data_IF_885949047213
#
_entry.id   IF_885949047213
#
_cell.length_a   1.000
_cell.length_b   1.000
_cell.length_c   1.000
_cell.angle_alpha   90.00
_cell.angle_beta   90.00
_cell.angle_gamma   90.00
#
_symmetry.space_group_name_H-M   'P 1'
#
loop_
_entity.id
_entity.type
_entity.pdbx_description
1 polymer ?
2 non-polymer ?
3 water ?
#
# COMPACT_ATOMS: atom_id res chain seq x y z
N UNK A 13 -8.91 25.84 13.21
CA UNK A 13 -10.34 25.46 13.42
C UNK A 13 -10.91 24.73 12.20
N UNK A 14 -10.50 25.14 11.01
CA UNK A 14 -10.96 24.54 9.76
C UNK A 14 -10.46 23.10 9.61
N UNK A 15 -9.53 22.69 10.48
CA UNK A 15 -8.98 21.35 10.44
C UNK A 15 -9.58 20.50 11.55
N UNK A 16 -10.51 21.11 12.30
CA UNK A 16 -11.23 20.43 13.37
C UNK A 16 -12.11 19.35 12.70
N UNK A 17 -12.10 18.12 13.24
CA UNK A 17 -12.84 16.95 12.74
C UNK A 17 -14.15 17.22 11.99
N UNK A 18 -15.16 17.69 12.71
CA UNK A 18 -16.47 17.96 12.12
C UNK A 18 -16.41 18.95 10.95
N UNK A 19 -15.70 20.06 11.15
CA UNK A 19 -15.57 21.08 10.13
C UNK A 19 -14.82 20.56 8.90
N UNK A 20 -13.75 19.82 9.17
CA UNK A 20 -12.93 19.25 8.11
C UNK A 20 -13.71 18.31 7.19
N UNK A 21 -14.57 17.47 7.77
CA UNK A 21 -15.36 16.56 6.98
C UNK A 21 -16.36 17.33 6.14
N UNK A 22 -16.99 18.35 6.72
CA UNK A 22 -17.94 19.16 5.98
C UNK A 22 -17.23 19.90 4.85
N UNK A 23 -16.00 20.33 5.10
CA UNK A 23 -15.24 21.05 4.07
C UNK A 23 -14.87 20.08 2.95
N UNK A 24 -14.49 18.85 3.30
CA UNK A 24 -14.14 17.87 2.28
C UNK A 24 -15.37 17.54 1.43
N UNK A 25 -16.53 17.48 2.08
CA UNK A 25 -17.79 17.20 1.39
C UNK A 25 -18.06 18.20 0.26
N UNK A 26 -17.99 19.49 0.57
CA UNK A 26 -18.21 20.54 -0.42
C UNK A 26 -17.15 20.53 -1.51
N UNK A 27 -15.95 20.05 -1.16
CA UNK A 27 -14.84 19.99 -2.09
C UNK A 27 -14.96 18.90 -3.16
N UNK A 28 -15.86 17.95 -2.95
CA UNK A 28 -16.05 16.86 -3.89
C UNK A 28 -16.11 17.32 -5.35
N UNK A 29 -15.49 16.53 -6.25
CA UNK A 29 -15.45 16.80 -7.69
C UNK A 29 -16.85 16.66 -8.28
N UNK A 30 -17.15 17.38 -9.37
CA UNK A 30 -18.47 17.29 -10.00
C UNK A 30 -18.52 16.01 -10.84
N UNK A 31 -19.71 15.66 -11.32
CA UNK A 31 -19.82 14.50 -12.17
C UNK A 31 -19.07 14.80 -13.46
N UNK A 32 -18.44 13.80 -14.04
CA UNK A 32 -17.68 14.01 -15.26
C UNK A 32 -18.25 13.18 -16.40
N UNK A 33 -18.66 13.85 -17.47
CA UNK A 33 -19.21 13.17 -18.64
C UNK A 33 -18.16 13.19 -19.75
N UNK A 34 -17.73 12.01 -20.21
CA UNK A 34 -16.73 11.96 -21.29
C UNK A 34 -17.29 12.44 -22.62
N UNK A 35 -18.58 12.19 -22.85
CA UNK A 35 -19.22 12.63 -24.09
C UNK A 35 -18.60 12.02 -25.35
N UNK A 36 -18.79 10.71 -25.50
CA UNK A 36 -18.26 10.01 -26.67
C UNK A 36 -19.15 10.33 -27.87
N UNK A 37 -18.55 10.88 -28.94
CA UNK A 37 -19.27 11.25 -30.17
C UNK A 37 -19.85 10.04 -30.89
N UNK A 44 -14.37 5.35 -29.42
CA UNK A 44 -15.12 4.10 -29.18
C UNK A 44 -14.18 3.10 -28.47
N UNK A 45 -12.88 3.40 -28.45
CA UNK A 45 -11.97 2.47 -27.83
C UNK A 45 -12.18 2.56 -26.33
N UNK A 46 -12.27 1.45 -25.64
CA UNK A 46 -12.45 1.54 -24.21
C UNK A 46 -11.31 2.38 -23.61
N UNK A 47 -10.07 2.04 -24.00
CA UNK A 47 -8.89 2.74 -23.50
C UNK A 47 -8.92 4.20 -23.92
N UNK A 48 -9.63 4.49 -25.00
CA UNK A 48 -9.72 5.87 -25.48
C UNK A 48 -10.68 6.64 -24.57
N UNK A 49 -11.76 5.96 -24.15
CA UNK A 49 -12.74 6.57 -23.27
C UNK A 49 -12.11 6.79 -21.89
N UNK A 50 -11.52 5.72 -21.36
CA UNK A 50 -10.88 5.78 -20.05
C UNK A 50 -9.90 6.95 -20.01
N UNK A 51 -9.01 7.03 -21.00
CA UNK A 51 -8.02 8.10 -21.05
C UNK A 51 -8.66 9.49 -21.18
N UNK A 52 -9.76 9.60 -21.92
CA UNK A 52 -10.39 10.91 -22.04
C UNK A 52 -11.03 11.30 -20.71
N UNK A 53 -11.53 10.30 -20.00
CA UNK A 53 -12.14 10.53 -18.69
C UNK A 53 -11.10 10.99 -17.67
N UNK A 54 -10.02 10.21 -17.52
CA UNK A 54 -8.95 10.55 -16.58
C UNK A 54 -8.48 11.98 -16.79
N UNK A 55 -8.18 12.32 -18.03
CA UNK A 55 -7.73 13.67 -18.36
C UNK A 55 -8.71 14.71 -17.83
N UNK A 56 -10.00 14.45 -17.95
CA UNK A 56 -11.01 15.38 -17.44
C UNK A 56 -11.07 15.39 -15.91
N UNK A 57 -10.99 14.22 -15.30
CA UNK A 57 -11.04 14.12 -13.84
C UNK A 57 -9.87 14.81 -13.18
N UNK A 58 -8.67 14.67 -13.76
CA UNK A 58 -7.47 15.28 -13.21
C UNK A 58 -7.63 16.77 -13.00
N UNK A 59 -8.29 17.43 -13.94
CA UNK A 59 -8.51 18.87 -13.81
C UNK A 59 -9.27 19.14 -12.52
N UNK A 60 -10.35 18.38 -12.29
CA UNK A 60 -11.15 18.55 -11.08
C UNK A 60 -10.45 18.03 -9.84
N UNK A 61 -9.53 17.11 -10.00
CA UNK A 61 -8.80 16.59 -8.86
C UNK A 61 -7.90 17.69 -8.29
N UNK A 62 -7.29 18.48 -9.17
CA UNK A 62 -6.42 19.57 -8.73
C UNK A 62 -7.26 20.55 -7.91
N UNK A 63 -8.45 20.89 -8.42
CA UNK A 63 -9.33 21.83 -7.71
C UNK A 63 -9.66 21.27 -6.34
N UNK A 64 -9.95 19.98 -6.29
CA UNK A 64 -10.30 19.32 -5.05
C UNK A 64 -9.16 19.45 -4.02
N UNK A 65 -7.94 19.11 -4.42
CA UNK A 65 -6.77 19.17 -3.54
C UNK A 65 -6.57 20.59 -2.98
N UNK A 66 -6.72 21.60 -3.85
CA UNK A 66 -6.59 22.98 -3.43
C UNK A 66 -7.60 23.37 -2.35
N UNK A 67 -8.72 22.66 -2.29
CA UNK A 67 -9.74 22.95 -1.30
C UNK A 67 -9.52 22.26 0.03
N UNK A 68 -8.59 21.31 0.07
CA UNK A 68 -8.30 20.62 1.32
C UNK A 68 -7.57 21.64 2.19
N UNK A 69 -8.15 21.97 3.36
CA UNK A 69 -7.57 22.94 4.30
C UNK A 69 -6.07 22.78 4.53
N UNK A 70 -5.31 23.79 4.15
CA UNK A 70 -3.88 23.76 4.35
C UNK A 70 -3.04 23.26 3.19
N UNK A 71 -3.68 22.58 2.24
CA UNK A 71 -2.93 22.06 1.10
C UNK A 71 -2.19 23.16 0.34
N UNK A 72 -2.92 24.21 0.00
CA UNK A 72 -2.35 25.32 -0.74
C UNK A 72 -1.21 26.01 0.03
N UNK A 73 -1.09 25.73 1.33
CA UNK A 73 -0.04 26.33 2.13
C UNK A 73 1.23 25.50 2.23
N UNK A 74 1.24 24.32 1.63
CA UNK A 74 2.44 23.50 1.63
C UNK A 74 3.26 24.17 0.53
N UNK A 75 4.54 23.83 0.41
CA UNK A 75 5.35 24.42 -0.64
C UNK A 75 4.81 23.91 -1.96
N UNK A 76 4.90 24.71 -3.02
CA UNK A 76 4.40 24.27 -4.31
C UNK A 76 5.13 22.97 -4.63
N UNK A 77 6.33 22.83 -4.08
CA UNK A 77 7.13 21.64 -4.30
C UNK A 77 6.41 20.39 -3.79
N UNK A 78 5.87 20.47 -2.58
CA UNK A 78 5.15 19.34 -2.01
C UNK A 78 3.81 19.13 -2.73
N UNK A 79 3.12 20.22 -3.02
CA UNK A 79 1.84 20.13 -3.71
C UNK A 79 2.01 19.35 -5.01
N UNK A 80 2.96 19.79 -5.83
CA UNK A 80 3.22 19.16 -7.12
C UNK A 80 3.66 17.71 -6.90
N UNK A 81 4.51 17.53 -5.88
CA UNK A 81 5.03 16.21 -5.54
C UNK A 81 3.87 15.25 -5.20
N UNK A 82 2.96 15.70 -4.35
CA UNK A 82 1.82 14.89 -3.94
C UNK A 82 0.86 14.63 -5.10
N UNK A 83 0.52 15.66 -5.86
CA UNK A 83 -0.40 15.48 -6.99
C UNK A 83 0.16 14.55 -8.06
N UNK A 84 1.44 14.68 -8.35
CA UNK A 84 2.05 13.85 -9.38
C UNK A 84 2.04 12.35 -9.03
N UNK A 85 2.27 12.01 -7.77
CA UNK A 85 2.29 10.60 -7.39
C UNK A 85 0.99 9.97 -6.89
N UNK A 86 -0.03 10.77 -6.60
CA UNK A 86 -1.28 10.22 -6.09
C UNK A 86 -2.45 10.17 -7.07
N UNK A 87 -2.34 10.85 -8.21
CA UNK A 87 -3.47 10.93 -9.12
C UNK A 87 -4.20 9.63 -9.50
N UNK A 88 -3.45 8.60 -9.84
CA UNK A 88 -4.05 7.33 -10.21
C UNK A 88 -4.76 6.65 -9.02
N UNK A 89 -4.20 6.80 -7.80
CA UNK A 89 -4.82 6.22 -6.59
C UNK A 89 -6.14 6.92 -6.24
N UNK A 90 -6.16 8.24 -6.39
CA UNK A 90 -7.35 9.03 -6.09
C UNK A 90 -8.47 8.74 -7.08
N UNK A 91 -8.12 8.58 -8.35
CA UNK A 91 -9.12 8.29 -9.37
C UNK A 91 -9.72 6.93 -9.07
N UNK A 92 -8.87 5.98 -8.67
CA UNK A 92 -9.36 4.65 -8.36
C UNK A 92 -10.15 4.61 -7.06
N UNK A 93 -9.78 5.44 -6.09
CA UNK A 93 -10.52 5.48 -4.85
C UNK A 93 -11.89 6.04 -5.17
N UNK A 94 -11.92 7.02 -6.07
CA UNK A 94 -13.19 7.61 -6.48
C UNK A 94 -14.04 6.59 -7.21
N UNK A 95 -13.42 5.82 -8.10
CA UNK A 95 -14.10 4.78 -8.88
C UNK A 95 -14.72 3.70 -7.98
N UNK A 96 -13.95 3.25 -6.99
CA UNK A 96 -14.44 2.23 -6.07
C UNK A 96 -15.62 2.70 -5.24
N UNK A 97 -15.54 3.95 -4.79
CA UNK A 97 -16.60 4.49 -3.98
C UNK A 97 -17.90 4.56 -4.79
N UNK A 98 -17.87 5.05 -6.03
CA UNK A 98 -19.15 5.07 -6.77
C UNK A 98 -19.62 3.71 -7.29
N UNK A 99 -18.71 2.73 -7.30
CA UNK A 99 -19.03 1.37 -7.74
C UNK A 99 -19.38 0.46 -6.54
N UNK A 100 -19.18 0.97 -5.34
CA UNK A 100 -19.40 0.20 -4.11
C UNK A 100 -20.70 -0.58 -3.94
N UNK A 101 -21.82 -0.07 -4.43
CA UNK A 101 -23.08 -0.78 -4.27
C UNK A 101 -23.45 -1.71 -5.44
N UNK A 102 -22.57 -1.83 -6.44
CA UNK A 102 -22.87 -2.67 -7.60
C UNK A 102 -21.79 -3.70 -7.95
N UNK A 103 -21.84 -4.87 -7.29
CA UNK A 103 -20.85 -5.91 -7.58
C UNK A 103 -20.77 -6.30 -9.06
N UNK A 104 -19.55 -6.56 -9.54
CA UNK A 104 -19.37 -6.95 -10.93
C UNK A 104 -19.33 -5.79 -11.89
N UNK A 105 -19.50 -4.57 -11.38
CA UNK A 105 -19.46 -3.40 -12.23
C UNK A 105 -18.57 -2.28 -11.72
N UNK A 106 -18.16 -1.43 -12.66
CA UNK A 106 -17.33 -0.29 -12.34
C UNK A 106 -17.99 0.96 -12.92
N UNK A 107 -18.53 1.82 -12.06
CA UNK A 107 -19.14 3.04 -12.55
C UNK A 107 -18.04 4.09 -12.69
N UNK A 108 -17.39 4.10 -13.86
CA UNK A 108 -16.31 5.05 -14.14
C UNK A 108 -16.83 6.47 -14.27
N UNK A 109 -18.02 6.59 -14.86
CA UNK A 109 -18.63 7.90 -15.08
C UNK A 109 -20.10 7.70 -15.42
N UNK A 110 -20.90 8.77 -15.33
CA UNK A 110 -22.34 8.72 -15.62
C UNK A 110 -22.70 8.08 -16.97
N UNK A 111 -21.76 8.02 -17.90
CA UNK A 111 -22.07 7.37 -19.18
C UNK A 111 -20.99 6.38 -19.55
N UNK A 112 -20.39 5.78 -18.54
CA UNK A 112 -19.36 4.79 -18.76
C UNK A 112 -19.35 3.81 -17.60
N UNK A 113 -20.26 2.85 -17.66
CA UNK A 113 -20.39 1.81 -16.66
C UNK A 113 -19.87 0.57 -17.36
N UNK A 114 -18.85 -0.07 -16.78
CA UNK A 114 -18.25 -1.27 -17.39
C UNK A 114 -18.29 -2.45 -16.44
N UNK A 115 -18.72 -3.61 -16.92
CA UNK A 115 -18.72 -4.78 -16.05
C UNK A 115 -17.43 -5.53 -16.30
N UNK A 116 -17.06 -6.38 -15.34
CA UNK A 116 -15.83 -7.13 -15.40
C UNK A 116 -15.40 -7.67 -16.78
N UNK A 117 -16.27 -8.45 -17.40
CA UNK A 117 -15.97 -9.05 -18.70
C UNK A 117 -15.60 -8.10 -19.83
N UNK A 118 -16.11 -6.88 -19.80
CA UNK A 118 -15.77 -5.94 -20.85
C UNK A 118 -14.27 -5.67 -20.78
N UNK A 119 -13.64 -6.15 -19.71
CA UNK A 119 -12.23 -5.95 -19.53
C UNK A 119 -11.37 -6.96 -20.27
N UNK A 120 -12.00 -7.97 -20.87
CA UNK A 120 -11.27 -8.99 -21.62
C UNK A 120 -10.83 -8.46 -22.98
N UNK A 121 -11.52 -7.43 -23.47
CA UNK A 121 -11.20 -6.82 -24.74
C UNK A 121 -9.72 -6.43 -24.75
N UNK A 122 -9.36 -5.45 -23.92
CA UNK A 122 -7.97 -4.99 -23.82
C UNK A 122 -7.16 -5.92 -22.92
N UNK A 123 -5.98 -6.32 -23.39
CA UNK A 123 -5.12 -7.22 -22.63
C UNK A 123 -4.52 -6.54 -21.41
N UNK A 124 -4.46 -7.26 -20.30
CA UNK A 124 -3.90 -6.72 -19.07
C UNK A 124 -4.87 -5.93 -18.21
N UNK A 125 -6.01 -5.55 -18.79
CA UNK A 125 -7.00 -4.78 -18.08
C UNK A 125 -7.89 -5.62 -17.18
N UNK A 126 -8.25 -6.82 -17.62
CA UNK A 126 -9.10 -7.68 -16.83
C UNK A 126 -8.49 -7.89 -15.45
N UNK A 127 -7.16 -8.02 -15.41
CA UNK A 127 -6.42 -8.23 -14.18
C UNK A 127 -6.63 -7.06 -13.22
N UNK A 128 -6.57 -5.84 -13.76
CA UNK A 128 -6.74 -4.63 -12.98
C UNK A 128 -8.20 -4.46 -12.52
N UNK A 129 -9.15 -4.78 -13.39
CA UNK A 129 -10.58 -4.70 -13.08
C UNK A 129 -10.89 -5.59 -11.88
N UNK A 130 -10.25 -6.75 -11.84
CA UNK A 130 -10.47 -7.69 -10.76
C UNK A 130 -9.89 -7.19 -9.44
N UNK A 131 -8.79 -6.43 -9.51
CA UNK A 131 -8.19 -5.86 -8.30
C UNK A 131 -9.11 -4.77 -7.75
N UNK A 132 -9.68 -3.99 -8.67
CA UNK A 132 -10.58 -2.90 -8.32
C UNK A 132 -11.89 -3.45 -7.79
N UNK A 133 -12.41 -4.49 -8.45
CA UNK A 133 -13.67 -5.06 -8.00
C UNK A 133 -13.49 -5.72 -6.64
N UNK A 134 -12.33 -6.31 -6.41
CA UNK A 134 -12.05 -6.97 -5.12
C UNK A 134 -11.87 -5.97 -3.97
N UNK A 135 -11.20 -4.85 -4.25
CA UNK A 135 -10.99 -3.85 -3.23
C UNK A 135 -12.31 -3.15 -2.93
N UNK A 136 -13.11 -2.90 -3.98
CA UNK A 136 -14.42 -2.27 -3.82
C UNK A 136 -15.26 -3.20 -2.96
N UNK A 137 -15.18 -4.49 -3.26
CA UNK A 137 -15.90 -5.50 -2.52
C UNK A 137 -15.60 -5.41 -1.04
N UNK A 138 -14.34 -5.20 -0.71
CA UNK A 138 -13.89 -5.09 0.67
C UNK A 138 -14.44 -3.84 1.38
N UNK A 139 -14.52 -2.72 0.66
CA UNK A 139 -15.06 -1.49 1.24
C UNK A 139 -16.56 -1.68 1.49
N UNK A 140 -17.23 -2.43 0.61
CA UNK A 140 -18.66 -2.69 0.78
C UNK A 140 -18.85 -3.55 2.05
N UNK A 141 -18.05 -4.59 2.20
CA UNK A 141 -18.12 -5.47 3.38
C UNK A 141 -17.92 -4.69 4.67
N UNK A 142 -16.99 -3.73 4.65
CA UNK A 142 -16.71 -2.93 5.84
C UNK A 142 -17.77 -1.86 6.00
N UNK A 143 -18.64 -1.74 4.99
CA UNK A 143 -19.67 -0.72 5.02
C UNK A 143 -19.05 0.67 5.18
N UNK A 144 -18.11 0.98 4.30
CA UNK A 144 -17.44 2.27 4.31
C UNK A 144 -18.50 3.38 4.28
N UNK A 145 -18.37 4.36 5.17
CA UNK A 145 -19.31 5.48 5.26
C UNK A 145 -18.87 6.64 4.38
N UNK A 146 -19.80 7.54 4.08
CA UNK A 146 -19.50 8.70 3.27
C UNK A 146 -18.41 9.53 3.97
N UNK A 147 -18.57 9.73 5.27
CA UNK A 147 -17.60 10.49 6.07
C UNK A 147 -16.21 9.86 6.09
N UNK A 148 -16.16 8.54 6.22
CA UNK A 148 -14.88 7.83 6.23
C UNK A 148 -14.24 7.96 4.85
N UNK A 149 -15.03 7.74 3.81
CA UNK A 149 -14.54 7.84 2.44
C UNK A 149 -13.92 9.21 2.17
N UNK A 150 -14.55 10.25 2.69
CA UNK A 150 -14.03 11.60 2.49
C UNK A 150 -12.66 11.77 3.14
N UNK A 151 -12.46 11.14 4.29
CA UNK A 151 -11.19 11.25 5.01
C UNK A 151 -10.11 10.42 4.33
N UNK A 152 -10.46 9.18 4.01
CA UNK A 152 -9.52 8.27 3.36
C UNK A 152 -9.00 8.85 2.04
N UNK A 153 -9.87 9.40 1.22
CA UNK A 153 -9.42 9.96 -0.05
C UNK A 153 -8.42 11.11 0.17
N UNK A 154 -8.64 11.90 1.21
CA UNK A 154 -7.74 13.00 1.52
C UNK A 154 -6.41 12.43 2.00
N UNK A 155 -6.47 11.35 2.77
CA UNK A 155 -5.27 10.71 3.27
C UNK A 155 -4.44 10.12 2.13
N UNK A 156 -5.10 9.56 1.12
CA UNK A 156 -4.41 8.98 -0.03
C UNK A 156 -3.52 10.04 -0.71
N UNK A 157 -4.04 11.25 -0.82
CA UNK A 157 -3.28 12.35 -1.42
C UNK A 157 -2.11 12.74 -0.52
N UNK A 158 -2.37 12.97 0.76
CA UNK A 158 -1.35 13.39 1.71
C UNK A 158 -0.28 12.35 2.01
N UNK A 159 -0.60 11.08 1.82
CA UNK A 159 0.33 9.99 2.06
C UNK A 159 0.89 9.40 0.77
N UNK A 160 0.69 10.07 -0.36
CA UNK A 160 1.16 9.53 -1.64
C UNK A 160 2.67 9.47 -1.82
N UNK A 161 3.39 10.49 -1.36
CA UNK A 161 4.84 10.50 -1.51
C UNK A 161 5.54 10.58 -0.15
N UNK A 162 6.53 9.72 0.04
CA UNK A 162 7.30 9.66 1.28
C UNK A 162 8.32 10.81 1.35
N UNK A 163 8.93 11.12 0.21
CA UNK A 163 9.94 12.16 0.11
C UNK A 163 9.64 13.52 0.73
N UNK A 164 8.51 14.15 0.34
CA UNK A 164 8.18 15.46 0.91
C UNK A 164 7.96 15.40 2.42
N UNK A 165 8.28 14.27 3.03
CA UNK A 165 8.11 14.09 4.46
C UNK A 165 9.43 13.67 5.14
N UNK A 166 10.40 13.23 4.35
CA UNK A 166 11.69 12.80 4.89
C UNK A 166 12.86 13.43 4.11
N UNK A 174 8.27 22.93 5.35
CA UNK A 174 6.96 22.49 4.87
C UNK A 174 6.66 21.05 5.26
N UNK A 175 7.70 20.26 5.51
CA UNK A 175 7.52 18.88 5.91
C UNK A 175 6.71 18.88 7.20
N UNK A 176 7.07 19.80 8.10
CA UNK A 176 6.37 19.93 9.36
C UNK A 176 4.90 20.10 9.03
N UNK A 177 4.63 20.97 8.06
CA UNK A 177 3.26 21.24 7.63
C UNK A 177 2.51 20.02 7.09
N UNK A 178 3.17 19.23 6.25
CA UNK A 178 2.53 18.04 5.69
C UNK A 178 2.19 17.03 6.77
N UNK A 179 3.12 16.86 7.71
CA UNK A 179 2.94 15.92 8.81
C UNK A 179 1.76 16.32 9.68
N UNK A 180 1.61 17.61 9.92
CA UNK A 180 0.51 18.10 10.73
C UNK A 180 -0.81 17.94 9.99
N UNK A 181 -0.78 18.15 8.67
CA UNK A 181 -1.98 18.01 7.85
C UNK A 181 -2.44 16.55 7.83
N UNK A 182 -1.50 15.65 7.60
CA UNK A 182 -1.81 14.24 7.56
C UNK A 182 -2.39 13.77 8.90
N UNK A 183 -1.88 14.33 10.00
CA UNK A 183 -2.36 13.97 11.34
C UNK A 183 -3.78 14.51 11.55
N UNK A 184 -4.06 15.68 10.99
CA UNK A 184 -5.37 16.28 11.14
C UNK A 184 -6.45 15.41 10.50
N UNK A 185 -6.18 14.93 9.29
CA UNK A 185 -7.12 14.08 8.58
C UNK A 185 -7.29 12.77 9.33
N UNK A 186 -6.21 12.26 9.92
CA UNK A 186 -6.24 11.02 10.69
C UNK A 186 -7.14 11.21 11.91
N UNK A 187 -6.98 12.34 12.59
CA UNK A 187 -7.81 12.64 13.76
C UNK A 187 -9.28 12.64 13.33
N UNK A 188 -9.55 13.25 12.17
CA UNK A 188 -10.91 13.33 11.66
C UNK A 188 -11.51 11.94 11.46
N UNK A 189 -10.75 11.04 10.84
CA UNK A 189 -11.21 9.68 10.61
C UNK A 189 -11.42 8.96 11.94
N UNK A 190 -10.48 9.15 12.88
CA UNK A 190 -10.57 8.53 14.20
C UNK A 190 -11.81 9.06 14.89
N UNK A 191 -12.12 10.34 14.65
CA UNK A 191 -13.31 10.94 15.23
C UNK A 191 -14.54 10.32 14.58
N UNK A 192 -14.53 10.25 13.25
CA UNK A 192 -15.64 9.65 12.51
C UNK A 192 -15.94 8.26 13.04
N UNK A 193 -14.90 7.44 13.15
CA UNK A 193 -15.05 6.09 13.67
C UNK A 193 -15.59 6.10 15.11
N UNK A 194 -15.11 7.04 15.92
CA UNK A 194 -15.55 7.13 17.31
C UNK A 194 -17.06 7.36 17.49
N UNK A 195 -17.63 8.31 16.76
CA UNK A 195 -19.07 8.53 16.91
C UNK A 195 -19.89 7.39 16.33
N UNK A 196 -19.19 6.33 15.93
CA UNK A 196 -19.81 5.13 15.37
C UNK A 196 -20.48 4.38 16.53
N UNK A 197 -20.07 4.74 17.74
CA UNK A 197 -20.62 4.13 18.94
C UNK A 197 -20.11 2.74 19.25
N UNK A 198 -19.11 2.27 18.51
CA UNK A 198 -18.57 0.93 18.74
C UNK A 198 -17.52 0.91 19.86
N UNK A 199 -17.21 -0.27 20.38
CA UNK A 199 -16.23 -0.39 21.45
C UNK A 199 -14.86 0.13 21.02
N UNK A 200 -13.99 0.37 22.00
CA UNK A 200 -12.65 0.86 21.72
C UNK A 200 -11.79 -0.16 21.00
N UNK A 201 -12.06 -1.44 21.21
CA UNK A 201 -11.30 -2.48 20.53
C UNK A 201 -11.69 -2.50 19.07
N UNK A 202 -12.98 -2.31 18.81
CA UNK A 202 -13.48 -2.30 17.44
C UNK A 202 -13.05 -1.05 16.69
N UNK A 203 -12.90 0.05 17.42
CA UNK A 203 -12.49 1.31 16.83
C UNK A 203 -11.08 1.17 16.28
N UNK A 204 -10.20 0.56 17.06
CA UNK A 204 -8.82 0.34 16.62
C UNK A 204 -8.82 -0.63 15.46
N UNK A 205 -9.67 -1.64 15.56
CA UNK A 205 -9.75 -2.64 14.50
C UNK A 205 -10.27 -2.03 13.21
N UNK A 206 -11.24 -1.12 13.31
CA UNK A 206 -11.77 -0.51 12.09
C UNK A 206 -10.76 0.45 11.48
N UNK A 207 -10.08 1.23 12.31
CA UNK A 207 -9.07 2.13 11.77
C UNK A 207 -8.03 1.27 11.03
N UNK A 208 -7.55 0.22 11.68
CA UNK A 208 -6.57 -0.67 11.07
C UNK A 208 -7.06 -1.34 9.77
N UNK A 209 -8.32 -1.76 9.74
CA UNK A 209 -8.86 -2.39 8.55
C UNK A 209 -8.93 -1.39 7.39
N UNK A 210 -9.29 -0.16 7.70
CA UNK A 210 -9.38 0.88 6.69
C UNK A 210 -8.01 1.20 6.11
N UNK A 211 -7.05 1.47 6.99
CA UNK A 211 -5.69 1.83 6.55
C UNK A 211 -4.98 0.73 5.78
N UNK A 212 -5.26 -0.52 6.12
CA UNK A 212 -4.66 -1.64 5.41
C UNK A 212 -5.18 -1.68 3.97
N UNK A 213 -6.42 -1.23 3.76
CA UNK A 213 -6.96 -1.22 2.41
C UNK A 213 -6.21 -0.23 1.53
N UNK A 214 -5.57 0.77 2.15
CA UNK A 214 -4.81 1.74 1.39
C UNK A 214 -3.66 1.07 0.64
N UNK A 215 -3.10 -0.01 1.21
CA UNK A 215 -2.03 -0.74 0.56
C UNK A 215 -2.53 -1.32 -0.76
N UNK A 216 -3.78 -1.79 -0.74
CA UNK A 216 -4.42 -2.38 -1.91
C UNK A 216 -4.77 -1.35 -2.96
N UNK A 217 -5.21 -0.17 -2.52
CA UNK A 217 -5.55 0.90 -3.46
C UNK A 217 -4.23 1.30 -4.14
N UNK A 218 -3.17 1.38 -3.34
CA UNK A 218 -1.86 1.71 -3.86
C UNK A 218 -1.45 0.66 -4.89
N UNK A 219 -1.73 -0.60 -4.57
CA UNK A 219 -1.38 -1.71 -5.44
C UNK A 219 -2.07 -1.65 -6.81
N UNK A 220 -3.37 -1.40 -6.82
CA UNK A 220 -4.10 -1.31 -8.07
C UNK A 220 -3.62 -0.09 -8.86
N UNK A 221 -3.17 0.92 -8.13
CA UNK A 221 -2.66 2.14 -8.72
C UNK A 221 -1.34 1.89 -9.48
N UNK A 222 -0.45 1.12 -8.87
CA UNK A 222 0.83 0.79 -9.50
C UNK A 222 0.58 -0.07 -10.73
N UNK A 223 -0.38 -0.98 -10.65
CA UNK A 223 -0.69 -1.83 -11.79
C UNK A 223 -1.27 -1.00 -12.94
N UNK A 224 -2.16 -0.07 -12.60
CA UNK A 224 -2.75 0.78 -13.61
C UNK A 224 -1.72 1.65 -14.30
N UNK A 225 -0.76 2.17 -13.52
CA UNK A 225 0.32 3.00 -14.05
C UNK A 225 1.23 2.20 -14.98
N UNK A 226 1.53 0.97 -14.57
CA UNK A 226 2.39 0.11 -15.37
C UNK A 226 1.73 -0.15 -16.71
N UNK A 227 0.47 -0.52 -16.67
CA UNK A 227 -0.30 -0.80 -17.87
C UNK A 227 -0.42 0.42 -18.78
N UNK A 228 -0.56 1.60 -18.19
CA UNK A 228 -0.71 2.82 -18.95
C UNK A 228 0.55 3.19 -19.71
N UNK A 229 1.70 2.95 -19.09
CA UNK A 229 2.95 3.26 -19.74
C UNK A 229 3.30 2.18 -20.74
N UNK A 230 2.89 0.94 -20.47
CA UNK A 230 3.15 -0.18 -21.36
C UNK A 230 2.15 -0.14 -22.49
N UNK A 231 1.24 0.82 -22.43
CA UNK A 231 0.22 0.99 -23.45
C UNK A 231 0.76 1.47 -24.78
N UNK A 232 0.15 1.00 -25.86
CA UNK A 232 0.53 1.34 -27.22
C UNK A 232 -0.45 2.30 -27.89
N UNK A 235 -3.73 6.48 -30.72
CA UNK A 235 -5.19 6.53 -30.80
C UNK A 235 -5.88 6.77 -29.44
N UNK A 236 -5.14 7.38 -28.52
CA UNK A 236 -5.64 7.67 -27.17
C UNK A 236 -5.06 8.99 -26.63
N UNK A 237 -5.25 9.24 -25.35
CA UNK A 237 -4.78 10.47 -24.75
C UNK A 237 -3.61 10.32 -23.78
N UNK A 238 -2.63 11.21 -23.87
CA UNK A 238 -1.45 11.20 -23.01
C UNK A 238 -1.78 11.95 -21.72
N UNK A 239 -2.38 11.21 -20.80
CA UNK A 239 -2.80 11.75 -19.53
C UNK A 239 -1.67 12.29 -18.70
N UNK A 240 -0.61 11.51 -18.54
CA UNK A 240 0.54 11.94 -17.75
C UNK A 240 1.14 13.27 -18.20
N UNK A 241 1.37 13.41 -19.51
CA UNK A 241 1.93 14.66 -20.03
C UNK A 241 0.95 15.80 -19.85
N UNK A 242 -0.34 15.53 -20.02
CA UNK A 242 -1.36 16.55 -19.84
C UNK A 242 -1.38 16.97 -18.37
N UNK A 243 -1.19 16.00 -17.48
CA UNK A 243 -1.18 16.28 -16.05
C UNK A 243 -0.02 17.22 -15.73
N UNK A 244 1.14 16.92 -16.30
CA UNK A 244 2.31 17.75 -16.07
C UNK A 244 2.08 19.18 -16.55
N UNK A 245 1.28 19.32 -17.61
CA UNK A 245 0.95 20.64 -18.14
C UNK A 245 0.10 21.36 -17.10
N UNK A 246 -0.85 20.64 -16.51
CA UNK A 246 -1.73 21.20 -15.48
C UNK A 246 -0.92 21.56 -14.25
N UNK A 247 0.12 20.79 -13.99
CA UNK A 247 0.97 21.02 -12.84
C UNK A 247 1.84 22.25 -13.03
N UNK A 248 2.26 22.49 -14.26
CA UNK A 248 3.08 23.66 -14.53
C UNK A 248 2.14 24.85 -14.43
N UNK A 249 0.91 24.67 -14.93
CA UNK A 249 -0.11 25.72 -14.87
C UNK A 249 -0.34 26.03 -13.39
N UNK A 250 -0.29 24.98 -12.57
CA UNK A 250 -0.49 25.12 -11.13
C UNK A 250 0.70 25.85 -10.53
N UNK A 251 1.84 25.47 -10.86
N UNK B 12 -6.90 -20.10 20.99
CA UNK B 12 -7.20 -18.65 21.16
C UNK B 12 -6.04 -17.96 21.86
N UNK B 13 -5.62 -18.54 22.97
CA UNK B 13 -4.54 -18.00 23.80
C UNK B 13 -3.18 -17.87 23.11
N UNK B 14 -2.87 -18.76 22.18
CA UNK B 14 -1.59 -18.72 21.47
C UNK B 14 -1.48 -17.46 20.58
N UNK B 15 -2.62 -16.81 20.36
CA UNK B 15 -2.70 -15.60 19.55
C UNK B 15 -2.77 -14.36 20.42
N UNK B 16 -2.67 -14.56 21.74
CA UNK B 16 -2.70 -13.46 22.70
C UNK B 16 -1.50 -12.55 22.47
N UNK B 17 -1.72 -11.22 22.53
CA UNK B 17 -0.71 -10.18 22.34
C UNK B 17 0.72 -10.51 22.77
N UNK B 18 0.89 -10.86 24.04
CA UNK B 18 2.21 -11.17 24.56
C UNK B 18 2.85 -12.45 24.00
N UNK B 19 2.10 -13.55 23.99
CA UNK B 19 2.64 -14.80 23.48
C UNK B 19 2.98 -14.66 22.02
N UNK B 20 2.07 -14.04 21.26
CA UNK B 20 2.22 -13.85 19.83
C UNK B 20 3.53 -13.16 19.44
N UNK B 21 3.86 -12.09 20.14
CA UNK B 21 5.08 -11.34 19.86
C UNK B 21 6.31 -12.22 20.14
N UNK B 22 6.27 -12.95 21.24
CA UNK B 22 7.37 -13.83 21.59
C UNK B 22 7.48 -14.96 20.56
N UNK B 23 6.35 -15.47 20.09
CA UNK B 23 6.39 -16.54 19.09
C UNK B 23 6.93 -15.99 17.76
N UNK B 24 6.56 -14.77 17.40
CA UNK B 24 7.06 -14.19 16.16
C UNK B 24 8.57 -14.01 16.29
N UNK B 25 9.03 -13.60 17.48
CA UNK B 25 10.45 -13.42 17.75
C UNK B 25 11.25 -14.69 17.44
N UNK B 26 10.88 -15.82 18.06
CA UNK B 26 11.56 -17.08 17.81
C UNK B 26 11.44 -17.54 16.37
N UNK B 27 10.40 -17.07 15.69
CA UNK B 27 10.15 -17.44 14.29
C UNK B 27 11.04 -16.70 13.29
N UNK B 28 11.70 -15.65 13.74
CA UNK B 28 12.57 -14.88 12.86
C UNK B 28 13.55 -15.74 12.06
N UNK B 29 13.76 -15.38 10.78
CA UNK B 29 14.66 -16.09 9.86
C UNK B 29 16.11 -15.96 10.31
N UNK B 30 16.96 -16.93 9.94
CA UNK B 30 18.38 -16.91 10.32
C UNK B 30 19.09 -15.93 9.40
N UNK B 31 20.34 -15.61 9.72
CA UNK B 31 21.10 -14.71 8.85
C UNK B 31 21.33 -15.47 7.56
N UNK B 32 21.35 -14.78 6.43
CA UNK B 32 21.56 -15.45 5.16
C UNK B 32 22.86 -14.99 4.51
N UNK B 33 23.79 -15.92 4.33
CA UNK B 33 25.07 -15.59 3.71
C UNK B 33 25.01 -15.97 2.24
N UNK B 34 25.07 -14.97 1.37
CA UNK B 34 25.02 -15.21 -0.07
C UNK B 34 26.19 -16.07 -0.56
N UNK B 35 27.35 -15.89 0.07
CA UNK B 35 28.53 -16.66 -0.30
C UNK B 35 28.88 -16.59 -1.79
N UNK B 36 29.43 -15.45 -2.21
CA UNK B 36 29.81 -15.26 -3.60
C UNK B 36 31.24 -15.76 -3.77
N UNK B 37 31.46 -16.69 -4.71
CA UNK B 37 32.78 -17.28 -5.01
C UNK B 37 33.83 -16.24 -5.45
N UNK B 44 24.15 -7.17 -13.49
CA UNK B 44 24.44 -8.58 -13.73
C UNK B 44 24.94 -9.29 -12.48
N UNK B 45 26.09 -8.87 -11.93
CA UNK B 45 26.62 -9.50 -10.73
C UNK B 45 25.86 -8.99 -9.50
N UNK B 46 25.74 -7.67 -9.36
CA UNK B 46 24.99 -7.12 -8.23
C UNK B 46 23.61 -7.74 -8.29
N UNK B 47 23.04 -7.78 -9.50
CA UNK B 47 21.72 -8.36 -9.71
C UNK B 47 21.79 -9.87 -9.55
N UNK B 48 22.97 -10.45 -9.73
CA UNK B 48 23.17 -11.87 -9.58
C UNK B 48 23.23 -12.16 -8.07
N UNK B 49 23.85 -11.25 -7.33
CA UNK B 49 23.94 -11.39 -5.89
C UNK B 49 22.54 -11.29 -5.28
N UNK B 50 21.87 -10.19 -5.55
CA UNK B 50 20.53 -9.95 -5.04
C UNK B 50 19.64 -11.16 -5.34
N UNK B 51 19.62 -11.59 -6.61
CA UNK B 51 18.78 -12.71 -6.98
C UNK B 51 19.13 -14.01 -6.25
N UNK B 52 20.42 -14.24 -5.99
CA UNK B 52 20.80 -15.45 -5.30
C UNK B 52 20.46 -15.32 -3.82
N UNK B 53 20.50 -14.10 -3.32
CA UNK B 53 20.15 -13.84 -1.92
C UNK B 53 18.65 -14.08 -1.71
N UNK B 54 17.82 -13.46 -2.57
CA UNK B 54 16.38 -13.61 -2.48
C UNK B 54 15.96 -15.07 -2.49
N UNK B 55 16.49 -15.83 -3.43
CA UNK B 55 16.15 -17.24 -3.53
C UNK B 55 16.40 -17.93 -2.19
N UNK B 56 17.52 -17.63 -1.55
CA UNK B 56 17.85 -18.21 -0.26
C UNK B 56 16.91 -17.73 0.85
N UNK B 57 16.54 -16.46 0.83
CA UNK B 57 15.66 -15.91 1.85
C UNK B 57 14.26 -16.49 1.76
N UNK B 58 13.80 -16.71 0.53
CA UNK B 58 12.47 -17.26 0.29
C UNK B 58 12.26 -18.60 0.97
N UNK B 59 13.31 -19.41 1.02
CA UNK B 59 13.21 -20.69 1.69
C UNK B 59 12.88 -20.44 3.15
N UNK B 60 13.64 -19.56 3.79
CA UNK B 60 13.42 -19.23 5.19
C UNK B 60 12.15 -18.45 5.43
N UNK B 61 11.68 -17.74 4.42
CA UNK B 61 10.46 -16.99 4.58
C UNK B 61 9.29 -17.97 4.71
N UNK B 62 9.32 -19.06 3.95
CA UNK B 62 8.27 -20.07 4.01
C UNK B 62 8.23 -20.65 5.42
N UNK B 63 9.41 -20.95 5.97
CA UNK B 63 9.51 -21.52 7.31
C UNK B 63 8.97 -20.54 8.32
N UNK B 64 9.30 -19.26 8.13
CA UNK B 64 8.84 -18.21 9.04
C UNK B 64 7.30 -18.17 9.07
N UNK B 65 6.70 -18.07 7.88
CA UNK B 65 5.24 -18.01 7.74
C UNK B 65 4.56 -19.21 8.41
N UNK B 66 5.12 -20.40 8.24
CA UNK B 66 4.56 -21.61 8.85
C UNK B 66 4.58 -21.54 10.38
N UNK B 67 5.42 -20.68 10.93
CA UNK B 67 5.52 -20.54 12.38
C UNK B 67 4.55 -19.52 12.97
N UNK B 68 3.90 -18.74 12.11
CA UNK B 68 2.93 -17.76 12.58
C UNK B 68 1.71 -18.55 13.01
N UNK B 69 1.33 -18.46 14.30
CA UNK B 69 0.17 -19.17 14.86
C UNK B 69 -1.07 -19.10 13.97
N UNK B 70 -1.55 -20.26 13.54
CA UNK B 70 -2.72 -20.29 12.71
C UNK B 70 -2.50 -20.28 11.21
N UNK B 71 -1.33 -19.83 10.77
CA UNK B 71 -1.07 -19.78 9.34
C UNK B 71 -1.27 -21.15 8.69
N UNK B 72 -0.67 -22.16 9.28
CA UNK B 72 -0.77 -23.51 8.75
C UNK B 72 -2.19 -24.06 8.76
N UNK B 73 -3.09 -23.43 9.52
CA UNK B 73 -4.47 -23.89 9.59
C UNK B 73 -5.42 -23.16 8.63
N UNK B 74 -4.84 -22.45 7.67
CA UNK B 74 -5.64 -21.77 6.66
C UNK B 74 -5.62 -22.80 5.56
N UNK B 75 -6.47 -22.64 4.56
CA UNK B 75 -6.47 -23.59 3.45
C UNK B 75 -5.14 -23.41 2.73
N UNK B 76 -4.63 -24.49 2.14
CA UNK B 76 -3.37 -24.41 1.42
C UNK B 76 -3.51 -23.36 0.33
N UNK B 77 -4.72 -23.21 -0.18
CA UNK B 77 -4.95 -22.23 -1.23
C UNK B 77 -4.66 -20.80 -0.78
N UNK B 78 -5.05 -20.47 0.45
CA UNK B 78 -4.79 -19.13 0.95
C UNK B 78 -3.32 -18.98 1.32
N UNK B 79 -2.73 -20.04 1.86
CA UNK B 79 -1.33 -20.01 2.24
C UNK B 79 -0.49 -19.66 1.02
N UNK B 80 -0.71 -20.39 -0.06
CA UNK B 80 0.02 -20.18 -1.30
C UNK B 80 -0.25 -18.80 -1.87
N UNK B 81 -1.52 -18.37 -1.84
CA UNK B 81 -1.91 -17.05 -2.32
C UNK B 81 -1.10 -15.96 -1.62
N UNK B 82 -1.10 -16.04 -0.29
CA UNK B 82 -0.39 -15.06 0.52
C UNK B 82 1.11 -15.08 0.26
N UNK B 83 1.73 -16.25 0.35
CA UNK B 83 3.17 -16.33 0.11
C UNK B 83 3.57 -15.80 -1.27
N UNK B 84 2.82 -16.18 -2.28
CA UNK B 84 3.13 -15.72 -3.62
C UNK B 84 2.98 -14.19 -3.77
N UNK B 85 1.98 -13.62 -3.11
CA UNK B 85 1.73 -12.18 -3.18
C UNK B 85 2.66 -11.31 -2.33
N UNK B 86 3.01 -11.78 -1.14
CA UNK B 86 3.83 -11.00 -0.22
C UNK B 86 5.35 -11.08 -0.24
N UNK B 87 5.91 -12.17 -0.77
CA UNK B 87 7.35 -12.35 -0.68
C UNK B 87 8.26 -11.14 -0.89
N UNK B 88 8.07 -10.40 -1.97
CA UNK B 88 8.91 -9.23 -2.22
C UNK B 88 8.72 -8.14 -1.14
N UNK B 89 7.51 -7.97 -0.62
CA UNK B 89 7.24 -6.98 0.44
C UNK B 89 7.90 -7.40 1.76
N UNK B 90 7.84 -8.69 2.05
CA UNK B 90 8.42 -9.20 3.29
C UNK B 90 9.94 -9.09 3.23
N UNK B 91 10.53 -9.43 2.09
CA UNK B 91 11.98 -9.32 1.94
C UNK B 91 12.39 -7.86 2.13
N UNK B 92 11.65 -6.95 1.50
CA UNK B 92 11.95 -5.54 1.62
C UNK B 92 11.72 -5.00 3.03
N UNK B 93 10.73 -5.55 3.73
CA UNK B 93 10.47 -5.09 5.09
C UNK B 93 11.65 -5.55 5.96
N UNK B 94 12.16 -6.74 5.67
CA UNK B 94 13.30 -7.25 6.40
C UNK B 94 14.50 -6.39 6.12
N UNK B 95 14.69 -6.01 4.85
CA UNK B 95 15.82 -5.18 4.45
C UNK B 95 15.79 -3.83 5.17
N UNK B 96 14.63 -3.18 5.18
CA UNK B 96 14.48 -1.88 5.82
C UNK B 96 14.78 -1.93 7.32
N UNK B 97 14.35 -3.00 7.95
CA UNK B 97 14.58 -3.14 9.39
C UNK B 97 16.06 -3.30 9.72
N UNK B 98 16.82 -4.09 8.96
CA UNK B 98 18.24 -4.21 9.29
C UNK B 98 19.09 -3.05 8.80
N UNK B 99 18.53 -2.22 7.92
CA UNK B 99 19.23 -1.05 7.38
C UNK B 99 18.82 0.20 8.17
N UNK B 100 17.83 0.06 9.04
CA UNK B 100 17.26 1.18 9.79
C UNK B 100 18.20 2.12 10.53
N UNK B 101 19.29 1.59 11.09
CA UNK B 101 20.18 2.48 11.81
C UNK B 101 21.35 3.04 10.97
N UNK B 102 21.34 2.78 9.67
CA UNK B 102 22.43 3.23 8.79
C UNK B 102 21.97 3.97 7.55
N UNK B 103 21.71 5.27 7.69
CA UNK B 103 21.27 6.05 6.53
C UNK B 103 22.23 5.99 5.33
N UNK B 104 21.65 5.95 4.13
CA UNK B 104 22.44 5.89 2.92
C UNK B 104 22.89 4.48 2.57
N UNK B 105 22.61 3.53 3.46
CA UNK B 105 22.99 2.15 3.21
C UNK B 105 21.85 1.15 3.27
N UNK B 106 22.05 0.03 2.60
CA UNK B 106 21.08 -1.04 2.57
C UNK B 106 21.80 -2.33 2.96
N UNK B 107 21.55 -2.81 4.17
CA UNK B 107 22.19 -4.05 4.62
C UNK B 107 21.35 -5.23 4.15
N UNK B 108 21.60 -5.68 2.92
CA UNK B 108 20.90 -6.81 2.33
C UNK B 108 21.22 -8.13 3.00
N UNK B 109 22.45 -8.29 3.44
CA UNK B 109 22.88 -9.52 4.10
C UNK B 109 24.27 -9.28 4.68
N UNK B 110 24.70 -10.14 5.62
CA UNK B 110 26.01 -10.05 6.27
C UNK B 110 27.22 -9.80 5.37
N UNK B 111 27.16 -10.20 4.10
CA UNK B 111 28.30 -9.92 3.22
C UNK B 111 27.85 -9.17 1.98
N UNK B 112 26.79 -8.39 2.13
CA UNK B 112 26.27 -7.61 1.02
C UNK B 112 25.64 -6.32 1.52
N UNK B 113 26.48 -5.32 1.78
CA UNK B 113 26.01 -4.03 2.22
C UNK B 113 26.22 -3.13 1.00
N UNK B 114 25.18 -2.42 0.59
CA UNK B 114 25.26 -1.54 -0.57
C UNK B 114 24.80 -0.14 -0.20
N UNK B 115 25.48 0.88 -0.74
CA UNK B 115 25.05 2.25 -0.47
C UNK B 115 24.35 2.80 -1.70
N UNK B 116 23.53 3.82 -1.50
CA UNK B 116 22.77 4.42 -2.58
C UNK B 116 23.45 4.43 -3.95
N UNK B 117 24.59 5.09 -4.03
CA UNK B 117 25.36 5.22 -5.28
C UNK B 117 25.59 3.93 -6.08
N UNK B 118 25.92 2.83 -5.40
CA UNK B 118 26.14 1.58 -6.10
C UNK B 118 24.91 1.18 -6.91
N UNK B 119 23.79 1.85 -6.65
CA UNK B 119 22.57 1.53 -7.36
C UNK B 119 22.55 2.14 -8.76
N UNK B 120 23.56 2.93 -9.08
CA UNK B 120 23.66 3.57 -10.39
C UNK B 120 24.14 2.59 -11.46
N UNK B 121 24.87 1.58 -11.03
CA UNK B 121 25.38 0.56 -11.94
C UNK B 121 24.22 0.04 -12.78
N UNK B 122 23.34 -0.75 -12.16
CA UNK B 122 22.18 -1.29 -12.87
C UNK B 122 21.13 -0.20 -13.05
N UNK B 123 20.55 -0.14 -14.25
CA UNK B 123 19.55 0.86 -14.57
C UNK B 123 18.21 0.50 -13.93
N UNK B 124 17.52 1.52 -13.45
CA UNK B 124 16.23 1.31 -12.80
C UNK B 124 16.32 0.99 -11.32
N UNK B 125 17.46 0.47 -10.90
CA UNK B 125 17.67 0.11 -9.51
C UNK B 125 17.82 1.30 -8.58
N UNK B 126 18.43 2.37 -9.05
CA UNK B 126 18.63 3.55 -8.22
C UNK B 126 17.29 4.11 -7.70
N UNK B 127 16.27 4.07 -8.55
CA UNK B 127 14.96 4.57 -8.15
C UNK B 127 14.42 3.76 -6.97
N UNK B 128 14.48 2.44 -7.11
CA UNK B 128 14.01 1.53 -6.07
C UNK B 128 14.78 1.73 -4.76
N UNK B 129 16.10 1.87 -4.85
CA UNK B 129 16.96 2.09 -3.67
C UNK B 129 16.53 3.33 -2.90
N UNK B 130 16.20 4.39 -3.62
CA UNK B 130 15.77 5.63 -3.00
C UNK B 130 14.43 5.48 -2.31
N UNK B 131 13.59 4.58 -2.81
CA UNK B 131 12.29 4.32 -2.21
C UNK B 131 12.50 3.59 -0.89
N UNK B 132 13.39 2.61 -0.92
CA UNK B 132 13.72 1.80 0.23
C UNK B 132 14.45 2.63 1.28
N UNK B 133 15.32 3.52 0.85
CA UNK B 133 16.05 4.34 1.78
C UNK B 133 15.13 5.38 2.42
N UNK B 134 14.16 5.88 1.66
CA UNK B 134 13.21 6.87 2.18
C UNK B 134 12.20 6.24 3.15
N UNK B 135 11.74 5.04 2.83
CA UNK B 135 10.79 4.35 3.69
C UNK B 135 11.50 3.95 4.97
N UNK B 136 12.78 3.54 4.83
CA UNK B 136 13.60 3.15 5.98
C UNK B 136 13.80 4.36 6.90
N UNK B 137 14.01 5.52 6.30
CA UNK B 137 14.20 6.74 7.06
C UNK B 137 12.95 7.08 7.85
N UNK B 138 11.79 6.79 7.28
CA UNK B 138 10.52 7.05 7.94
C UNK B 138 10.35 6.11 9.16
N UNK B 139 10.80 4.85 9.05
CA UNK B 139 10.68 3.93 10.17
C UNK B 139 11.65 4.34 11.28
N UNK B 140 12.81 4.85 10.90
CA UNK B 140 13.80 5.32 11.87
C UNK B 140 13.23 6.55 12.62
N UNK B 141 12.63 7.49 11.89
CA UNK B 141 12.07 8.68 12.51
C UNK B 141 10.96 8.34 13.50
N UNK B 142 10.15 7.34 13.19
CA UNK B 142 9.07 6.91 14.07
C UNK B 142 9.63 6.05 15.18
N UNK B 143 10.93 5.75 15.09
CA UNK B 143 11.55 4.90 16.09
C UNK B 143 10.81 3.56 16.20
N UNK B 144 10.73 2.85 15.08
CA UNK B 144 10.06 1.55 15.04
C UNK B 144 10.69 0.64 16.09
N UNK B 145 9.86 -0.01 16.90
CA UNK B 145 10.34 -0.92 17.94
C UNK B 145 10.48 -2.32 17.41
N UNK B 146 11.31 -3.13 18.07
CA UNK B 146 11.52 -4.50 17.63
C UNK B 146 10.19 -5.26 17.62
N UNK B 147 9.36 -5.09 18.63
CA UNK B 147 8.09 -5.83 18.57
C UNK B 147 7.05 -5.25 17.63
N UNK B 148 7.17 -3.96 17.30
CA UNK B 148 6.24 -3.36 16.34
C UNK B 148 6.64 -3.93 14.98
N UNK B 149 7.95 -4.03 14.77
CA UNK B 149 8.44 -4.58 13.51
C UNK B 149 7.96 -6.02 13.32
N UNK B 150 8.01 -6.82 14.38
CA UNK B 150 7.57 -8.21 14.30
C UNK B 150 6.10 -8.34 13.90
N UNK B 151 5.27 -7.44 14.44
CA UNK B 151 3.83 -7.45 14.15
C UNK B 151 3.57 -7.00 12.72
N UNK B 152 4.20 -5.89 12.36
CA UNK B 152 4.05 -5.32 11.03
C UNK B 152 4.43 -6.32 9.93
N UNK B 153 5.59 -6.96 10.07
CA UNK B 153 6.00 -7.92 9.06
C UNK B 153 4.96 -9.04 8.90
N UNK B 154 4.39 -9.48 10.01
CA UNK B 154 3.38 -10.52 9.97
C UNK B 154 2.12 -9.99 9.28
N UNK B 155 1.78 -8.74 9.54
CA UNK B 155 0.61 -8.15 8.91
C UNK B 155 0.81 -8.07 7.41
N UNK B 156 2.03 -7.73 6.99
CA UNK B 156 2.35 -7.65 5.57
C UNK B 156 2.01 -8.96 4.84
N UNK B 157 2.30 -10.09 5.48
CA UNK B 157 2.00 -11.39 4.89
C UNK B 157 0.49 -11.63 4.84
N UNK B 158 -0.18 -11.41 5.97
CA UNK B 158 -1.61 -11.65 6.08
C UNK B 158 -2.50 -10.70 5.27
N UNK B 159 -1.98 -9.51 4.95
CA UNK B 159 -2.72 -8.50 4.18
C UNK B 159 -2.23 -8.41 2.74
N UNK B 160 -1.35 -9.31 2.32
CA UNK B 160 -0.81 -9.27 0.96
C UNK B 160 -1.82 -9.51 -0.15
N UNK B 161 -2.79 -10.38 0.08
CA UNK B 161 -3.79 -10.64 -0.96
C UNK B 161 -5.21 -10.45 -0.47
N UNK B 162 -5.99 -9.72 -1.27
CA UNK B 162 -7.39 -9.44 -0.98
C UNK B 162 -8.33 -10.61 -1.23
N UNK B 163 -8.19 -11.25 -2.40
CA UNK B 163 -9.03 -12.37 -2.80
C UNK B 163 -9.35 -13.42 -1.74
N UNK B 164 -8.33 -13.91 -1.01
CA UNK B 164 -8.61 -14.92 0.02
C UNK B 164 -9.46 -14.39 1.18
N UNK B 165 -9.93 -13.15 1.04
CA UNK B 165 -10.75 -12.53 2.08
C UNK B 165 -12.11 -12.12 1.53
N UNK B 166 -12.25 -12.10 0.20
CA UNK B 166 -13.51 -11.71 -0.44
C UNK B 166 -13.88 -12.70 -1.57
N UNK B 174 -12.35 -20.61 5.26
CA UNK B 174 -10.99 -20.21 5.57
C UNK B 174 -10.84 -18.69 5.60
N UNK B 175 -11.73 -18.00 4.89
CA UNK B 175 -11.70 -16.54 4.88
C UNK B 175 -11.94 -16.06 6.32
N UNK B 176 -12.86 -16.73 6.99
CA UNK B 176 -13.18 -16.42 8.38
C UNK B 176 -11.88 -16.53 9.19
N UNK B 177 -11.11 -17.56 8.91
CA UNK B 177 -9.85 -17.80 9.61
C UNK B 177 -8.78 -16.74 9.33
N UNK B 178 -8.67 -16.28 8.09
CA UNK B 178 -7.68 -15.27 7.75
C UNK B 178 -8.00 -13.95 8.43
N UNK B 179 -9.28 -13.60 8.44
CA UNK B 179 -9.74 -12.36 9.06
C UNK B 179 -9.47 -12.38 10.55
N UNK B 180 -9.64 -13.54 11.17
CA UNK B 180 -9.41 -13.67 12.61
C UNK B 180 -7.92 -13.46 12.90
N UNK B 181 -7.09 -14.11 12.10
CA UNK B 181 -5.64 -14.02 12.23
C UNK B 181 -5.14 -12.59 12.05
N UNK B 182 -5.63 -11.93 11.01
CA UNK B 182 -5.24 -10.56 10.73
C UNK B 182 -5.62 -9.64 11.90
N UNK B 183 -6.76 -9.92 12.53
CA UNK B 183 -7.22 -9.14 13.68
C UNK B 183 -6.35 -9.43 14.92
N UNK B 184 -5.90 -10.67 15.05
CA UNK B 184 -5.07 -11.04 16.19
C UNK B 184 -3.75 -10.26 16.16
N UNK B 185 -3.12 -10.23 14.99
CA UNK B 185 -1.85 -9.53 14.82
C UNK B 185 -2.05 -8.03 15.05
N UNK B 186 -3.19 -7.52 14.59
CA UNK B 186 -3.51 -6.10 14.76
C UNK B 186 -3.71 -5.77 16.24
N UNK B 187 -4.40 -6.65 16.95
CA UNK B 187 -4.62 -6.47 18.38
C UNK B 187 -3.26 -6.44 19.07
N UNK B 188 -2.38 -7.32 18.63
CA UNK B 188 -1.04 -7.43 19.20
C UNK B 188 -0.27 -6.13 19.01
N UNK B 189 -0.36 -5.54 17.82
CA UNK B 189 0.32 -4.29 17.53
C UNK B 189 -0.31 -3.17 18.36
N UNK B 190 -1.63 -3.21 18.48
CA UNK B 190 -2.33 -2.18 19.26
C UNK B 190 -1.91 -2.33 20.72
N UNK B 191 -1.70 -3.57 21.15
CA UNK B 191 -1.26 -3.84 22.51
C UNK B 191 0.17 -3.31 22.70
N UNK B 192 1.05 -3.63 21.75
CA UNK B 192 2.43 -3.17 21.81
C UNK B 192 2.47 -1.66 21.96
N UNK B 193 1.73 -0.96 21.10
CA UNK B 193 1.68 0.48 21.13
C UNK B 193 1.10 0.98 22.47
N UNK B 194 0.11 0.26 22.98
CA UNK B 194 -0.52 0.66 24.25
C UNK B 194 0.46 0.69 25.42
N UNK B 195 1.25 -0.36 25.61
CA UNK B 195 2.18 -0.35 26.73
C UNK B 195 3.31 0.64 26.51
N UNK B 196 3.22 1.39 25.42
CA UNK B 196 4.21 2.41 25.11
C UNK B 196 4.01 3.52 26.13
N UNK B 197 2.84 3.50 26.77
CA UNK B 197 2.51 4.48 27.78
C UNK B 197 2.06 5.84 27.26
N UNK B 198 2.11 6.04 25.96
CA UNK B 198 1.70 7.33 25.38
C UNK B 198 0.19 7.55 25.48
N UNK B 199 -0.27 8.77 25.20
CA UNK B 199 -1.70 9.07 25.29
C UNK B 199 -2.53 8.28 24.30
N UNK B 200 -3.85 8.39 24.42
CA UNK B 200 -4.76 7.70 23.53
C UNK B 200 -4.79 8.31 22.14
N UNK B 201 -4.63 9.62 22.05
CA UNK B 201 -4.64 10.28 20.75
C UNK B 201 -3.38 9.90 19.99
N UNK B 202 -2.27 9.76 20.72
CA UNK B 202 -1.00 9.38 20.12
C UNK B 202 -0.99 7.91 19.73
N UNK B 203 -1.68 7.08 20.50
CA UNK B 203 -1.76 5.66 20.20
C UNK B 203 -2.43 5.48 18.85
N UNK B 204 -3.51 6.22 18.64
CA UNK B 204 -4.24 6.15 17.36
C UNK B 204 -3.36 6.73 16.26
N UNK B 205 -2.66 7.81 16.58
CA UNK B 205 -1.81 8.44 15.59
C UNK B 205 -0.65 7.53 15.20
N UNK B 206 -0.11 6.78 16.15
CA UNK B 206 0.99 5.88 15.86
C UNK B 206 0.54 4.68 15.05
N UNK B 207 -0.61 4.10 15.42
CA UNK B 207 -1.15 2.98 14.66
C UNK B 207 -1.33 3.46 13.21
N UNK B 208 -1.98 4.61 13.03
CA UNK B 208 -2.20 5.14 11.69
C UNK B 208 -0.89 5.41 10.95
N UNK B 209 0.11 5.96 11.63
CA UNK B 209 1.39 6.25 10.96
C UNK B 209 2.09 4.97 10.51
N UNK B 210 2.02 3.94 11.33
CA UNK B 210 2.64 2.66 11.01
C UNK B 210 1.95 2.01 9.81
N UNK B 211 0.62 1.93 9.86
CA UNK B 211 -0.15 1.30 8.77
C UNK B 211 -0.08 2.07 7.46
N UNK B 212 0.08 3.39 7.52
CA UNK B 212 0.18 4.17 6.30
C UNK B 212 1.52 3.86 5.63
N UNK B 213 2.50 3.44 6.41
CA UNK B 213 3.79 3.08 5.82
C UNK B 213 3.70 1.81 4.99
N UNK B 214 2.74 0.95 5.31
CA UNK B 214 2.57 -0.30 4.56
C UNK B 214 2.33 0.00 3.10
N UNK B 215 1.64 1.11 2.82
CA UNK B 215 1.36 1.51 1.44
C UNK B 215 2.66 1.73 0.68
N UNK B 216 3.64 2.30 1.39
CA UNK B 216 4.93 2.58 0.79
C UNK B 216 5.73 1.29 0.63
N UNK B 217 5.57 0.34 1.55
CA UNK B 217 6.27 -0.92 1.44
C UNK B 217 5.70 -1.64 0.22
N UNK B 218 4.37 -1.61 0.11
CA UNK B 218 3.70 -2.23 -1.01
C UNK B 218 4.21 -1.60 -2.31
N UNK B 219 4.30 -0.27 -2.31
CA UNK B 219 4.74 0.48 -3.47
C UNK B 219 6.15 0.09 -3.94
N UNK B 220 7.11 0.06 -3.02
CA UNK B 220 8.48 -0.30 -3.36
C UNK B 220 8.50 -1.76 -3.86
N UNK B 221 7.57 -2.54 -3.35
CA UNK B 221 7.47 -3.94 -3.71
C UNK B 221 7.00 -4.12 -5.17
N UNK B 222 6.03 -3.29 -5.59
CA UNK B 222 5.53 -3.35 -6.95
C UNK B 222 6.60 -2.90 -7.94
N UNK B 223 7.41 -1.93 -7.53
CA UNK B 223 8.48 -1.44 -8.39
C UNK B 223 9.58 -2.47 -8.51
N UNK B 224 9.83 -3.19 -7.43
CA UNK B 224 10.86 -4.21 -7.43
C UNK B 224 10.44 -5.36 -8.32
N UNK B 225 9.17 -5.76 -8.21
CA UNK B 225 8.60 -6.84 -9.03
C UNK B 225 8.65 -6.46 -10.51
N UNK B 226 8.29 -5.22 -10.79
CA UNK B 226 8.27 -4.74 -12.16
C UNK B 226 9.67 -4.79 -12.74
N UNK B 227 10.62 -4.28 -11.98
CA UNK B 227 12.01 -4.26 -12.42
C UNK B 227 12.54 -5.67 -12.61
N UNK B 228 12.11 -6.59 -11.73
CA UNK B 228 12.55 -7.96 -11.82
C UNK B 228 12.04 -8.67 -13.06
N UNK B 229 10.77 -8.43 -13.40
CA UNK B 229 10.20 -9.07 -14.56
C UNK B 229 10.61 -8.42 -15.89
N UNK B 230 11.18 -7.22 -15.81
CA UNK B 230 11.68 -6.51 -17.01
C UNK B 230 13.15 -6.85 -17.15
N UNK B 231 13.58 -7.95 -16.53
CA UNK B 231 14.98 -8.29 -16.57
C UNK B 231 15.43 -9.45 -17.49
N UNK B 232 16.61 -9.24 -18.10
CA UNK B 232 17.22 -10.21 -18.99
C UNK B 232 18.74 -10.08 -18.91
N UNK B 235 21.27 -14.84 -16.84
CA UNK B 235 22.53 -15.19 -16.24
C UNK B 235 22.37 -15.05 -14.72
N UNK B 236 21.21 -14.55 -14.32
CA UNK B 236 20.92 -14.34 -12.91
C UNK B 236 20.04 -15.50 -12.47
N UNK B 237 19.64 -15.54 -11.20
CA UNK B 237 18.79 -16.59 -10.70
C UNK B 237 17.26 -16.34 -10.86
N UNK B 238 16.49 -17.35 -11.28
CA UNK B 238 15.04 -17.29 -11.48
C UNK B 238 14.20 -17.43 -10.18
N UNK B 239 14.23 -16.39 -9.37
CA UNK B 239 13.53 -16.41 -8.11
C UNK B 239 12.05 -16.75 -8.15
N UNK B 240 11.27 -16.05 -8.97
CA UNK B 240 9.83 -16.34 -9.03
C UNK B 240 9.49 -17.79 -9.34
N UNK B 241 10.15 -18.37 -10.34
CA UNK B 241 9.90 -19.75 -10.71
C UNK B 241 10.36 -20.69 -9.60
N UNK B 242 11.50 -20.38 -9.00
CA UNK B 242 12.03 -21.19 -7.91
C UNK B 242 11.05 -21.11 -6.73
N UNK B 243 10.42 -19.96 -6.58
CA UNK B 243 9.45 -19.78 -5.51
C UNK B 243 8.25 -20.68 -5.74
N UNK B 244 7.83 -20.78 -7.00
CA UNK B 244 6.69 -21.62 -7.35
C UNK B 244 7.02 -23.09 -7.09
N UNK B 245 8.29 -23.45 -7.26
CA UNK B 245 8.73 -24.82 -7.00
C UNK B 245 8.60 -25.05 -5.49
N UNK B 246 9.06 -24.08 -4.70
CA UNK B 246 8.99 -24.16 -3.24
C UNK B 246 7.55 -24.23 -2.78
N UNK B 247 6.70 -23.48 -3.46
CA UNK B 247 5.29 -23.45 -3.13
C UNK B 247 4.63 -24.78 -3.43
N UNK B 248 5.06 -25.44 -4.51
CA UNK B 248 4.49 -26.75 -4.83
C UNK B 248 4.95 -27.76 -3.79
N UNK B 249 6.22 -27.68 -3.40
CA UNK B 249 6.75 -28.58 -2.37
C UNK B 249 6.00 -28.33 -1.08
N UNK B 250 5.74 -27.06 -0.80
CA UNK B 250 5.00 -26.67 0.38
C UNK B 250 3.62 -27.31 0.28
N UNK B 251 3.13 -27.44 -0.95
CA UNK B 251 1.84 -28.04 -1.26
C UNK B 251 1.85 -29.58 -1.20
N UNK B 252 3.03 -30.18 -1.34
CA UNK B 252 3.14 -31.64 -1.30
C UNK B 252 3.70 -32.14 0.03
N UNK B 253 4.46 -31.41 0.69
#
# INVERSE_FOLDING_TARGET
MHHHHHHRELLLDALSPEQLVLTLLEAEPPHVLISRPSAPFTEASMMMSLTKLADKELVHMISWAKKIPGFVELSLFDQVRLLESCWMEVLMMGLMWRSIDHPGKLIFAPDLVLDRDEGKCVEGILEIFDMLLATTSRFRELKLQHKEYLCVKAMILLNSSMYPLVTATQDADSSRKLAHLLNAVTDALVWVIAKSGISSQQQSMRLANLLMLLSHVRHASNKGMEHLLNMKCKNVVPVYDLLLEMLNAHVLRGCKS
MHHHHHHRELLLDALSPEQLVLTLLEAEPPHVLISRPSAPFTEASMMMSLTKLADKELVHMISWAKKIPGFVELSLFDQVRLLESCWMEVLMMGLMWRSIDHPGKLIFAPDLVLDRDEGKCVEGILEIFDMLLATTSRFRELKLQHKEYLCVKAMILLNSSMYPLVTATQDADSSRKLAHLLNAVTDALVWVIAKSGISSQQQSMRLANLLMLLSHVRHASNKGMEHLLNMKCKNVVPVYDLLLEMLNAHVLRGCKS
#
